data_IF_297984501340
#
_entry.id   IF_297984501340
#
_cell.length_a   1.000
_cell.length_b   1.000
_cell.length_c   1.000
_cell.angle_alpha   90.00
_cell.angle_beta   90.00
_cell.angle_gamma   90.00
#
_symmetry.space_group_name_H-M   'P 1'
#
loop_
_entity.id
_entity.type
_entity.pdbx_description
1 polymer ?
#
# COMPACT_ATOMS: atom_id res chain seq x y z
N UNK A 1 -12.08 16.56 -9.05
CA UNK A 1 -12.26 17.51 -8.00
C UNK A 1 -13.27 17.67 -6.84
N UNK A 2 -14.74 17.63 -8.03
CA UNK A 2 -16.14 18.12 -7.55
C UNK A 2 -16.50 16.43 -6.19
N UNK A 3 -15.95 15.59 -6.15
CA UNK A 3 -16.57 14.23 -5.48
C UNK A 3 -15.90 14.78 -4.33
N UNK A 4 -14.37 14.77 -4.37
CA UNK A 4 -13.94 15.40 -2.64
C UNK A 4 -14.34 16.51 -2.33
N UNK A 5 -14.67 17.28 -3.09
CA UNK A 5 -15.09 18.39 -2.26
C UNK A 5 -16.42 18.22 -1.53
N UNK A 6 -17.35 17.50 -2.19
CA UNK A 6 -18.93 17.02 -1.46
C UNK A 6 -18.59 16.26 0.11
N UNK A 7 -17.72 15.57 -0.24
CA UNK A 7 -17.44 14.93 1.45
C UNK A 7 -16.70 15.59 2.25
N UNK A 8 -15.85 16.01 1.87
CA UNK A 8 -14.34 17.23 2.79
C UNK A 8 -14.53 18.48 2.46
N UNK A 9 -15.83 19.30 2.93
CA UNK A 9 -16.25 20.05 2.15
C UNK A 9 -15.35 21.68 3.51
N UNK A 10 -14.63 20.58 4.46
CA UNK A 10 -13.83 21.55 5.33
C UNK A 10 -12.23 21.77 5.01
N UNK A 11 -11.84 20.63 3.69
CA UNK A 11 -10.43 20.42 3.27
C UNK A 11 -10.31 21.57 2.66
N UNK A 12 -8.36 21.85 2.82
CA UNK A 12 -8.20 23.09 1.85
C UNK A 12 -7.58 22.79 0.58
N UNK A 13 -7.85 22.64 -0.58
CA UNK A 13 -7.72 22.61 -1.74
C UNK A 13 -6.11 21.81 -1.84
N UNK A 14 -5.04 22.34 -0.95
CA UNK A 14 -3.57 21.60 -1.31
C UNK A 14 -4.08 20.40 -0.60
N UNK A 15 -5.11 20.34 0.53
CA UNK A 15 -5.20 18.50 1.00
C UNK A 15 -6.03 17.97 0.08
N UNK A 16 -7.05 18.24 -0.65
CA UNK A 16 -7.86 17.64 -1.86
C UNK A 16 -7.16 17.05 -2.38
N UNK A 17 -6.17 17.94 -3.12
CA UNK A 17 -5.42 17.67 -4.49
C UNK A 17 -4.04 16.57 -3.78
N UNK A 18 -4.09 16.55 -2.43
CA UNK A 18 -2.86 15.30 -1.56
C UNK A 18 -3.58 13.94 -1.28
N UNK A 19 -4.63 14.15 -1.00
CA UNK A 19 -5.87 12.97 -1.12
C UNK A 19 -5.83 12.37 -2.01
N UNK A 20 -6.02 12.99 -3.18
CA UNK A 20 -6.42 12.53 -4.87
C UNK A 20 -5.10 12.01 -5.23
N UNK A 21 -4.03 12.36 -5.10
CA UNK A 21 -2.37 11.52 -5.60
C UNK A 21 -2.40 10.55 -4.36
N UNK A 22 -2.64 10.81 -2.95
CA UNK A 22 -2.92 9.67 -2.92
C UNK A 22 -3.75 8.24 -3.07
N UNK A 23 -4.54 8.39 -3.21
CA UNK A 23 -5.69 7.47 -3.49
C UNK A 23 -5.37 7.46 -4.94
N UNK A 24 -5.01 7.70 -6.08
CA UNK A 24 -4.27 7.17 -7.15
C UNK A 24 -3.14 6.73 -7.03
N UNK A 25 -2.32 6.62 -6.09
CA UNK A 25 -1.15 5.82 -6.31
C UNK A 25 -1.26 4.37 -5.31
N UNK A 26 -2.71 4.64 -4.69
CA UNK A 26 -3.03 3.27 -3.75
C UNK A 26 -3.66 2.23 -4.87
N UNK A 27 -4.46 3.19 -5.52
CA UNK A 27 -5.16 2.31 -6.77
C UNK A 27 -3.90 1.71 -7.68
N UNK A 28 -3.02 2.73 -7.77
CA UNK A 28 -2.11 1.96 -9.09
C UNK A 28 -1.10 0.81 -8.15
N UNK A 29 -0.82 1.03 -7.01
CA UNK A 29 -0.83 -0.37 -6.30
C UNK A 29 -1.34 -1.80 -6.50
N UNK A 30 -2.31 -1.40 -5.77
CA UNK A 30 -3.76 -2.35 -5.83
C UNK A 30 -3.55 -2.88 -7.61
N UNK A 31 -3.60 -2.33 -8.09
CA UNK A 31 -3.94 -2.82 -9.59
C UNK A 31 -2.50 -3.40 -9.96
N UNK A 32 -1.29 -3.11 -9.67
CA UNK A 32 -0.16 -4.06 -10.18
C UNK A 32 -0.13 -5.35 -8.82
N UNK A 33 -0.42 -5.29 -7.90
CA UNK A 33 -0.60 -6.38 -6.85
C UNK A 33 -1.65 -7.73 -7.39
N UNK A 34 -2.80 -6.64 -7.74
CA UNK A 34 -4.26 -7.96 -8.38
C UNK A 34 -3.46 -8.98 -9.81
N UNK A 35 -2.56 -7.70 -10.24
CA UNK A 35 -1.76 -8.20 -11.87
C UNK A 35 -0.50 -9.29 -11.32
N UNK A 36 0.01 -8.93 -10.36
CA UNK A 36 1.22 -9.78 -10.34
C UNK A 36 0.33 -11.11 -9.76
N UNK A 37 -0.55 -11.19 -8.75
CA UNK A 37 -1.45 -12.40 -8.06
C UNK A 37 -1.99 -12.95 -9.52
N UNK A 38 -2.48 -12.25 -10.01
CA UNK A 38 -3.46 -13.54 -11.04
C UNK A 38 -2.01 -14.17 -11.96
N UNK A 39 -1.21 -13.38 -12.48
CA UNK A 39 -0.22 -13.92 -13.11
C UNK A 39 0.47 -15.21 -12.23
N UNK A 40 0.37 -14.75 -11.16
CA UNK A 40 1.68 -15.85 -10.32
C UNK A 40 0.55 -17.31 -10.43
N UNK A 41 -0.30 -16.84 -10.07
CA UNK A 41 -1.59 -18.23 -10.00
C UNK A 41 -1.86 -18.95 -11.46
N UNK A 42 -1.93 -18.17 -12.35
CA UNK A 42 -1.77 -18.51 -13.90
C UNK A 42 -0.19 -19.58 -14.04
N UNK A 43 0.66 -19.08 -13.97
CA UNK A 43 1.84 -19.59 -14.26
C UNK A 43 1.82 -20.87 -13.07
N UNK A 44 1.49 -20.78 -11.82
CA UNK A 44 1.40 -22.01 -11.21
C UNK A 44 0.57 -23.54 -11.76
N UNK A 45 -0.81 -22.65 -11.85
CA UNK A 45 -2.30 -23.78 -11.96
C UNK A 45 -1.62 -24.54 -13.70
N UNK A 46 -1.38 -23.72 -14.65
CA UNK A 46 -0.51 -24.57 -15.66
C UNK A 46 0.89 -25.32 -15.65
N UNK A 47 1.41 -25.28 -14.81
CA UNK A 47 2.61 -26.03 -13.69
C UNK A 47 4.01 -25.36 -15.05
N UNK A 48 3.81 -24.26 -15.52
CA UNK A 48 4.91 -24.01 -16.36
C UNK A 48 5.53 -23.14 -15.10
N UNK A 49 5.47 -23.08 -14.23
CA UNK A 49 6.68 -22.40 -13.33
C UNK A 49 6.06 -22.99 -11.72
N UNK A 50 6.87 -22.72 -10.59
CA UNK A 50 6.33 -22.83 -9.62
C UNK A 50 7.53 -21.64 -8.49
N UNK A 51 7.01 -21.68 -7.33
CA UNK A 51 7.46 -21.37 -6.46
C UNK A 51 8.31 -19.80 -6.75
N UNK A 52 9.28 -19.52 -6.25
CA UNK A 52 10.02 -18.22 -6.91
C UNK A 52 10.30 -18.30 -8.45
N UNK A 53 10.19 -18.83 -9.02
CA UNK A 53 10.22 -18.53 -10.29
C UNK A 53 8.84 -18.26 -10.80
N UNK A 54 7.85 -18.67 -10.61
CA UNK A 54 6.86 -17.99 -11.06
C UNK A 54 6.12 -16.60 -9.55
N UNK A 55 6.86 -16.41 -8.75
CA UNK A 55 6.89 -15.21 -8.27
C UNK A 55 7.69 -13.93 -9.04
N UNK A 56 8.92 -14.43 -9.51
CA UNK A 56 9.62 -13.49 -10.25
C UNK A 56 9.16 -13.06 -11.56
N UNK A 57 8.47 -14.20 -12.08
CA UNK A 57 8.01 -13.87 -13.40
C UNK A 57 6.96 -12.81 -13.39
N UNK A 58 6.05 -13.36 -12.47
CA UNK A 58 4.53 -12.40 -12.37
C UNK A 58 5.19 -10.75 -11.82
N UNK A 59 6.19 -10.79 -11.14
CA UNK A 59 6.75 -9.41 -10.69
C UNK A 59 7.15 -8.71 -11.89
N UNK A 60 8.19 -9.37 -12.30
CA UNK A 60 8.63 -9.11 -14.16
C UNK A 60 7.91 -8.48 -15.20
N UNK A 61 6.50 -9.27 -15.21
CA UNK A 61 5.42 -8.95 -16.33
C UNK A 61 4.37 -7.69 -15.67
N UNK A 62 4.73 -7.61 -13.73
CA UNK A 62 3.79 -6.80 -13.75
C UNK A 62 4.56 -5.40 -13.48
N UNK A 63 5.62 -5.10 -13.67
CA UNK A 63 6.87 -4.55 -13.59
C UNK A 63 6.92 -3.85 -15.23
N UNK A 64 7.03 -4.91 -16.26
CA UNK A 64 6.89 -4.64 -17.46
C UNK A 64 5.42 -3.46 -17.80
N UNK A 65 4.67 -4.08 -17.56
CA UNK A 65 3.35 -3.68 -17.96
C UNK A 65 3.09 -1.74 -17.18
N UNK A 66 3.45 -1.79 -15.89
CA UNK A 66 3.79 -0.68 -14.71
C UNK A 66 4.61 0.21 -15.86
N UNK A 67 6.00 0.20 -16.78
CA UNK A 67 6.79 1.03 -17.61
C UNK A 67 5.87 1.13 -19.06
N UNK A 68 5.04 -0.07 -19.11
CA UNK A 68 4.58 0.53 -20.76
C UNK A 68 3.30 1.44 -20.26
N UNK A 69 3.17 1.20 -19.62
CA UNK A 69 1.57 2.18 -18.90
C UNK A 69 2.27 3.69 -18.33
N UNK A 70 3.51 3.87 -17.95
CA UNK A 70 4.14 4.87 -17.63
C UNK A 70 4.72 5.37 -19.08
N UNK A 71 5.10 5.08 -19.90
CA UNK A 71 5.82 5.05 -20.97
C UNK A 71 4.43 5.82 -22.22
N UNK A 72 3.71 5.32 -21.94
CA UNK A 72 2.62 5.48 -22.75
C UNK A 72 1.76 6.66 -22.00
N UNK A 73 1.75 7.39 -20.82
CA UNK A 73 1.31 8.48 -20.15
C UNK A 73 2.19 9.72 -20.42
N UNK A 74 3.54 9.51 -20.97
CA UNK A 74 4.41 10.32 -21.07
C UNK A 74 4.48 11.05 -22.68
N UNK A 75 3.38 10.05 -23.12
CA UNK A 75 2.95 10.65 -24.44
C UNK A 75 1.79 11.84 -24.52
N UNK A 76 1.65 11.40 -23.17
CA UNK A 76 -0.07 12.23 -22.94
C UNK A 76 1.00 13.86 -23.03
N UNK A 77 -0.02 14.93 -23.71
CA UNK A 77 0.79 16.18 -23.26
C UNK A 77 0.44 17.39 -21.92
N UNK A 78 -0.57 16.26 -20.94
CA UNK A 78 -0.56 16.56 -19.73
C UNK A 78 -0.47 15.89 -18.90
N UNK A 79 0.72 14.68 -18.86
CA UNK A 79 0.95 14.04 -17.62
C UNK A 79 2.48 13.87 -17.92
N UNK A 80 3.41 14.24 -17.05
CA UNK A 80 4.87 13.38 -17.15
C UNK A 80 4.67 12.04 -16.19
N UNK A 81 5.63 11.29 -17.36
CA UNK A 81 6.28 9.77 -16.40
C UNK A 81 6.56 10.11 -15.68
N UNK A 82 6.87 8.69 -14.31
CA UNK A 82 7.89 9.16 -13.43
C UNK A 82 8.20 7.38 -13.10
N UNK A 83 9.25 7.59 -12.95
CA UNK A 83 10.78 6.41 -12.49
C UNK A 83 9.60 6.11 -11.10
N UNK A 84 9.26 7.02 -10.28
CA UNK A 84 8.60 7.09 -8.94
C UNK A 84 7.69 5.97 -9.02
N UNK A 85 6.57 6.34 -9.74
CA UNK A 85 5.59 5.25 -10.19
C UNK A 85 5.12 4.36 -10.79
N UNK A 86 6.63 3.94 -11.77
CA UNK A 86 7.15 2.41 -11.98
C UNK A 86 7.38 1.93 -11.18
N UNK A 87 8.45 2.11 -9.82
CA UNK A 87 8.96 1.99 -8.55
C UNK A 87 7.54 1.55 -7.67
N UNK A 88 6.45 2.15 -8.05
CA UNK A 88 5.08 1.98 -7.06
C UNK A 88 4.44 1.35 -7.40
N UNK A 89 4.43 0.46 -8.46
CA UNK A 89 3.54 -0.09 -9.57
C UNK A 89 4.72 -1.79 -9.31
N UNK A 90 5.78 -1.36 -9.46
CA UNK A 90 6.72 -2.24 -9.15
C UNK A 90 6.63 -3.73 -7.92
N UNK A 91 6.65 -2.32 -7.05
CA UNK A 91 6.37 -2.83 -4.93
C UNK A 91 4.71 -3.44 -5.13
N UNK A 92 3.70 -2.91 -5.42
CA UNK A 92 2.52 -3.56 -6.13
C UNK A 92 2.53 -5.10 -6.39
N UNK A 93 3.19 -5.00 -7.29
CA UNK A 93 3.51 -6.69 -8.04
C UNK A 93 4.77 -7.38 -7.28
N UNK A 94 5.14 -7.03 -6.36
CA UNK A 94 6.00 -7.64 -5.28
C UNK A 94 5.17 -8.18 -4.22
N UNK A 95 4.32 -7.22 -3.88
CA UNK A 95 3.23 -7.54 -3.19
C UNK A 95 2.28 -8.56 -3.06
N UNK A 96 1.92 -7.80 -4.43
CA UNK A 96 0.54 -9.19 -4.89
C UNK A 96 1.42 -11.03 -5.11
N UNK A 97 2.87 -10.83 -5.62
CA UNK A 97 3.10 -12.00 -5.89
C UNK A 97 3.20 -12.90 -3.88
N UNK A 98 3.82 -11.56 -3.10
CA UNK A 98 4.49 -12.48 -2.11
C UNK A 98 2.87 -12.91 -1.01
N UNK A 99 2.02 -12.31 -1.59
CA UNK A 99 0.95 -12.77 -1.11
C UNK A 99 0.10 -14.28 -1.61
N UNK A 100 0.57 -14.09 -3.06
CA UNK A 100 -0.06 -15.47 -3.86
C UNK A 100 1.10 -16.56 -3.31
N UNK A 101 2.12 -15.91 -2.90
CA UNK A 101 2.86 -17.36 -2.63
C UNK A 101 3.43 -17.75 -1.52
N UNK A 102 3.22 -16.60 -0.46
CA UNK A 102 2.98 -17.38 0.76
C UNK A 102 1.39 -17.79 1.82
N UNK A 103 0.30 -17.47 0.50
CA UNK A 103 -1.10 -17.71 0.96
C UNK A 103 -1.25 -16.11 1.23
N UNK A 104 -2.81 -16.23 1.30
CA UNK A 104 -3.19 -14.85 2.08
C UNK A 104 -3.44 -14.85 3.54
N UNK A 105 -3.57 -15.83 3.79
CA UNK A 105 -3.46 -15.65 5.58
C UNK A 105 -2.28 -14.98 6.22
N UNK A 106 -1.37 -16.16 5.60
CA UNK A 106 0.04 -15.68 6.21
C UNK A 106 0.20 -14.02 5.94
N UNK A 107 0.11 -13.72 4.71
CA UNK A 107 0.60 -12.39 3.97
C UNK A 107 -0.21 -11.62 5.15
N UNK A 108 -1.97 -11.36 5.02
CA UNK A 108 -2.74 -10.67 6.30
C UNK A 108 -2.05 -10.30 6.98
N UNK A 109 -1.42 -11.68 7.73
CA UNK A 109 -1.55 -11.43 9.80
C UNK A 109 -0.25 -11.37 9.65
N UNK A 110 0.89 -11.23 8.10
CA UNK A 110 2.00 -10.00 8.55
C UNK A 110 1.96 -8.50 8.29
N UNK A 111 1.43 -8.47 7.32
CA UNK A 111 1.21 -6.98 6.81
C UNK A 111 0.11 -6.35 7.88
N UNK A 112 -0.72 -6.77 8.58
CA UNK A 112 -1.19 -6.51 9.76
C UNK A 112 -0.52 -6.43 11.02
N UNK A 113 0.62 -6.61 11.36
CA UNK A 113 1.61 -6.78 12.39
C UNK A 113 2.65 -5.48 12.35
N UNK A 114 2.56 -5.46 11.20
CA UNK A 114 3.40 -4.58 10.36
C UNK A 114 2.70 -3.04 10.40
N UNK A 115 1.26 -2.74 10.06
CA UNK A 115 1.17 -1.92 10.23
C UNK A 115 0.53 -1.41 11.95
N UNK A 116 0.24 -2.26 12.39
CA UNK A 116 0.29 -2.21 13.84
C UNK A 116 1.52 -1.41 14.75
N UNK A 117 2.57 -2.26 14.50
CA UNK A 117 3.93 -1.21 14.62
C UNK A 117 4.12 -0.28 14.01
N UNK A 118 3.62 0.19 12.51
CA UNK A 118 3.80 1.22 12.23
C UNK A 118 2.57 2.49 12.79
N UNK A 119 1.41 2.40 12.86
CA UNK A 119 0.51 3.32 13.88
C UNK A 119 1.12 3.35 15.70
N UNK A 120 1.65 2.64 15.53
CA UNK A 120 1.92 2.37 17.82
C UNK A 120 3.09 3.73 17.13
N UNK A 121 3.72 3.05 16.83
CA UNK A 121 5.46 4.30 16.41
C UNK A 121 5.64 5.11 15.88
N UNK A 122 4.97 5.45 14.79
CA UNK A 122 4.82 6.62 13.86
C UNK A 122 3.49 7.28 14.70
N UNK A 123 2.56 7.01 15.30
CA UNK A 123 1.77 7.69 15.62
C UNK A 123 2.37 8.35 17.01
N UNK A 124 2.63 7.54 18.08
CA UNK A 124 3.71 7.73 19.35
C UNK A 124 4.78 8.82 18.78
N UNK A 125 5.05 8.80 17.83
CA UNK A 125 6.67 9.78 17.53
C UNK A 125 5.83 11.12 16.90
N UNK A 126 4.50 11.27 16.14
CA UNK A 126 3.90 11.96 15.73
C UNK A 126 3.34 12.92 17.23
N UNK A 127 2.33 12.34 18.07
CA UNK A 127 1.92 12.67 19.05
C UNK A 127 3.58 13.54 19.73
N UNK A 128 4.60 12.87 19.88
CA UNK A 128 5.72 13.26 20.71
C UNK A 128 5.97 14.93 20.10
N UNK A 129 6.17 15.27 18.74
CA UNK A 129 6.65 15.88 18.11
C UNK A 129 5.40 16.84 17.91
N UNK A 130 3.79 16.78 18.01
CA UNK A 130 2.94 17.85 18.30
C UNK A 130 3.00 18.26 19.89
N UNK A 131 3.07 17.70 20.76
CA UNK A 131 3.61 17.93 22.22
C UNK A 131 4.71 19.14 22.33
N UNK A 132 5.38 18.70 21.60
CA UNK A 132 6.94 19.66 21.66
C UNK A 132 6.42 20.45 20.81
N UNK A 133 5.80 20.76 19.57
CA UNK A 133 5.15 22.13 19.09
C UNK A 133 4.53 22.99 19.79
N UNK A 134 3.67 22.47 20.71
CA UNK A 134 2.55 22.94 21.23
C UNK A 134 0.98 23.05 20.24
N UNK A 135 0.79 22.05 19.50
CA UNK A 135 0.11 21.40 18.23
C UNK A 135 -0.75 20.14 19.25
N UNK A 136 -2.48 20.58 18.81
CA UNK A 136 -2.98 19.42 19.30
C UNK A 136 -2.99 17.83 18.77
N UNK A 137 -2.44 16.48 18.88
CA UNK A 137 -2.82 15.65 18.21
C UNK A 137 -4.12 14.59 18.01
N UNK A 138 -5.17 15.22 18.43
CA UNK A 138 -6.47 15.19 18.38
C UNK A 138 -6.58 13.67 18.01
N UNK A 139 -7.18 13.41 17.26
CA UNK A 139 -7.56 11.60 17.49
C UNK A 139 -6.27 10.55 17.69
N UNK A 140 -5.01 10.99 17.28
CA UNK A 140 -3.95 9.92 17.57
C UNK A 140 -4.09 9.69 18.99
N UNK A 141 -4.45 10.37 19.94
CA UNK A 141 -4.94 9.96 21.60
C UNK A 141 -5.62 9.12 21.45
N UNK A 142 -6.48 8.92 20.37
CA UNK A 142 -7.48 7.23 20.44
C UNK A 142 -6.57 6.09 19.63
N UNK A 143 -5.99 6.41 18.26
CA UNK A 143 -5.79 5.51 17.87
C UNK A 143 -4.31 4.64 18.41
N UNK A 144 -3.48 5.68 18.26
CA UNK A 144 -2.05 5.13 19.36
C UNK A 144 -2.19 4.16 20.48
N UNK A 145 -3.42 4.12 21.34
CA UNK A 145 -3.35 3.40 22.23
C UNK A 145 -4.27 1.89 21.80
N UNK A 146 -5.29 2.53 20.87
CA UNK A 146 -5.73 1.38 20.20
C UNK A 146 -4.91 0.42 19.26
N UNK A 147 -4.31 0.86 18.72
CA UNK A 147 -2.76 -0.05 18.40
C UNK A 147 -1.85 -0.63 19.06
N UNK A 148 -1.45 -0.03 20.33
CA UNK A 148 -0.91 -0.56 21.59
C UNK A 148 -2.23 -2.18 21.95
N UNK A 149 -3.22 -1.98 22.05
CA UNK A 149 -3.78 -2.81 22.71
C UNK A 149 -4.14 -3.70 21.56
N UNK A 150 -3.99 -3.61 20.24
CA UNK A 150 -4.57 -4.61 19.66
C UNK A 150 -2.83 -5.21 19.10
N UNK A 151 -1.89 -4.83 19.30
CA UNK A 151 -0.49 -5.76 19.02
C UNK A 151 -0.40 -6.88 20.15
N UNK A 152 -0.78 -6.42 21.64
CA UNK A 152 -0.59 -6.89 22.67
C UNK A 152 -1.93 -8.09 22.38
N UNK A 153 -2.98 -7.72 22.21
CA UNK A 153 -3.88 -8.50 22.04
C UNK A 153 -3.68 -10.34 21.28
N UNK A 154 -2.74 -9.54 20.04
CA UNK A 154 -2.28 -10.65 19.01
C UNK A 154 -1.33 -10.85 19.74
N UNK A 155 -0.38 -10.91 20.32
CA UNK A 155 0.63 -11.20 20.98
C UNK A 155 0.25 -12.40 21.98
N UNK A 156 -0.86 -11.98 22.85
CA UNK A 156 -1.39 -13.15 23.74
C UNK A 156 -1.87 -14.18 22.68
N UNK A 157 -2.86 -14.21 21.97
CA UNK A 157 -3.11 -15.09 21.08
C UNK A 157 -2.52 -15.64 20.39
N UNK A 158 -0.99 -15.51 20.22
CA UNK A 158 -0.22 -16.29 19.44
C UNK A 158 1.12 -17.09 20.61
N UNK A 159 0.63 -16.92 21.54
CA UNK A 159 1.04 -17.64 22.87
C UNK A 159 0.07 -18.62 23.58
N UNK A 160 -0.98 -18.70 22.86
CA UNK A 160 -2.22 -19.78 23.43
C UNK A 160 -2.09 -20.50 22.45
#
# INVERSE_FOLDING_TARGET
MPVLRTFLPWASPVALQAIHAAVRKCAHVTEYAVLATLWYRALVRDGALDGRPAAAAAVAIAALWGFVDEAHQTMQLTRGGSLIDVALDSAGGLLGAAAAGVGWERFASFATGVLLIVALVGGAGVIALNLAAGVPSGILWLTVPAAAIAVVVRRVRRLS
#
